data_IF_416302934270
#
_entry.id   IF_416302934270
#
_cell.length_a   1.000
_cell.length_b   1.000
_cell.length_c   1.000
_cell.angle_alpha   90.00
_cell.angle_beta   90.00
_cell.angle_gamma   90.00
#
_symmetry.space_group_name_H-M   'P 1'
#
loop_
_entity.id
_entity.type
_entity.pdbx_description
1 polymer ?
#
# COMPACT_ATOMS: atom_id res chain seq x y z
N UNK A 1 -3.10 10.01 19.78
CA UNK A 1 -4.63 8.56 20.09
C UNK A 1 -4.29 8.75 21.55
N UNK A 2 -5.46 8.31 21.87
CA UNK A 2 -6.28 7.71 23.62
C UNK A 2 -6.84 6.63 23.58
N UNK A 3 -5.62 5.59 24.46
CA UNK A 3 -4.91 4.42 24.39
C UNK A 3 -5.78 4.06 26.30
N UNK A 4 -6.06 3.42 26.53
CA UNK A 4 -6.32 2.74 28.03
C UNK A 4 -5.26 2.23 29.09
N UNK A 5 -5.16 1.54 30.30
CA UNK A 5 -4.27 1.24 30.38
C UNK A 5 -3.67 -0.25 30.36
N UNK A 6 -5.00 -0.66 30.16
CA UNK A 6 -4.86 -2.70 29.76
C UNK A 6 -4.78 -2.90 28.14
N UNK A 7 -5.25 -1.77 27.32
CA UNK A 7 -4.61 -1.56 25.90
C UNK A 7 -3.43 -1.28 25.88
N UNK A 8 -2.88 -0.28 26.66
CA UNK A 8 -1.66 0.05 27.19
C UNK A 8 -0.70 -0.80 27.33
N UNK A 9 -0.95 -1.40 28.12
CA UNK A 9 -0.45 -2.54 28.86
C UNK A 9 -0.29 -3.82 27.69
N UNK A 10 -0.78 -4.18 27.21
CA UNK A 10 -0.92 -5.15 26.15
C UNK A 10 0.19 -5.13 25.17
N UNK A 11 -0.18 -3.72 24.62
CA UNK A 11 0.44 -3.31 22.97
C UNK A 11 1.65 -2.87 23.81
N UNK A 12 2.22 -2.47 24.71
CA UNK A 12 3.76 -2.13 24.91
C UNK A 12 4.08 -1.07 24.56
N UNK A 13 4.91 -0.38 24.78
CA UNK A 13 5.34 1.13 24.36
C UNK A 13 6.00 1.32 23.13
N UNK A 14 6.45 -0.15 22.24
CA UNK A 14 6.70 -0.31 21.22
C UNK A 14 5.63 0.02 19.96
N UNK A 15 4.75 -1.45 20.10
CA UNK A 15 3.91 -1.15 19.06
C UNK A 15 2.68 -0.40 19.08
N UNK A 16 2.79 0.31 20.57
CA UNK A 16 1.80 1.79 20.79
C UNK A 16 2.20 2.81 20.27
N UNK A 17 3.40 2.97 19.41
CA UNK A 17 4.45 4.17 18.95
C UNK A 17 3.93 3.77 17.90
N UNK A 18 4.53 2.36 17.21
CA UNK A 18 4.13 1.93 15.99
C UNK A 18 2.94 2.02 15.18
N UNK A 19 1.82 1.78 15.72
CA UNK A 19 0.40 1.88 15.73
C UNK A 19 0.03 3.65 15.27
N UNK A 20 0.74 4.13 16.06
CA UNK A 20 0.97 5.74 16.02
C UNK A 20 1.56 6.28 14.69
N UNK A 21 2.15 5.46 13.74
CA UNK A 21 2.87 6.15 12.54
C UNK A 21 2.41 5.60 11.65
N UNK A 22 1.31 4.23 12.05
CA UNK A 22 0.51 3.30 10.61
C UNK A 22 -1.03 3.82 10.37
N UNK A 23 -1.33 4.45 11.84
CA UNK A 23 -2.90 4.64 12.21
C UNK A 23 -3.26 6.00 11.61
N UNK A 24 -4.25 6.51 10.63
CA UNK A 24 -4.10 7.67 9.96
C UNK A 24 -5.38 8.17 9.95
N UNK A 25 -5.62 9.05 11.01
CA UNK A 25 -7.33 9.39 11.66
C UNK A 25 -8.12 10.13 10.49
N UNK A 26 -8.40 9.66 9.15
CA UNK A 26 -9.03 10.32 8.55
C UNK A 26 -10.99 10.07 8.97
N UNK A 27 -11.70 9.04 8.53
CA UNK A 27 -12.74 8.78 8.76
C UNK A 27 -13.35 8.08 9.95
N UNK A 28 -14.08 8.49 11.19
CA UNK A 28 -14.59 7.72 12.27
C UNK A 28 -15.60 6.39 11.90
N UNK A 29 -14.68 5.47 11.73
CA UNK A 29 -15.95 4.28 11.23
C UNK A 29 -16.67 3.89 11.57
N UNK A 30 -17.20 4.62 12.79
CA UNK A 30 -18.85 4.51 13.58
C UNK A 30 -19.71 5.52 13.19
N UNK A 31 -19.42 6.31 12.46
CA UNK A 31 -20.32 7.15 11.97
C UNK A 31 -20.20 7.81 10.74
N UNK A 32 -19.13 7.77 10.37
CA UNK A 32 -18.10 8.50 8.77
C UNK A 32 -18.17 9.67 8.73
N UNK A 33 -17.91 10.07 9.89
CA UNK A 33 -17.11 11.85 9.79
C UNK A 33 -15.65 11.82 10.27
N UNK A 34 -15.32 12.52 9.62
CA UNK A 34 -14.06 12.70 9.67
C UNK A 34 -13.67 13.43 11.23
N UNK A 35 -12.55 12.16 11.52
CA UNK A 35 -11.85 12.27 13.45
C UNK A 35 -11.25 13.40 13.33
N UNK A 36 -11.07 14.19 12.55
CA UNK A 36 -10.00 15.68 12.50
C UNK A 36 -8.80 15.60 13.79
N UNK A 37 -8.66 16.90 14.60
CA UNK A 37 -7.16 17.24 14.82
C UNK A 37 -7.07 16.32 16.18
N UNK A 38 -8.43 16.09 17.11
CA UNK A 38 -8.60 15.40 18.34
C UNK A 38 -8.33 14.12 18.13
N UNK A 39 -7.71 13.73 20.00
CA UNK A 39 -7.05 12.89 19.63
C UNK A 39 -8.25 11.37 19.79
N UNK A 40 -8.12 10.45 19.01
CA UNK A 40 -8.93 9.75 18.58
C UNK A 40 -8.97 8.74 19.54
N UNK A 41 -10.00 7.87 20.09
CA UNK A 41 -9.82 6.47 20.61
C UNK A 41 -9.54 5.32 19.94
N UNK A 42 -8.49 4.38 20.73
CA UNK A 42 -8.59 3.15 20.23
C UNK A 42 -8.81 2.32 21.13
N UNK A 43 -10.03 1.51 19.67
CA UNK A 43 -9.94 0.05 19.81
C UNK A 43 -9.88 -1.11 19.44
N UNK A 44 -9.64 -1.89 19.97
CA UNK A 44 -8.93 -3.19 20.02
C UNK A 44 -10.14 -4.59 19.75
N UNK A 45 -10.40 -5.01 18.58
CA UNK A 45 -11.18 -6.40 19.06
C UNK A 45 -9.98 -7.57 18.86
N UNK A 46 -10.32 -8.57 19.34
CA UNK A 46 -9.43 -9.77 19.68
C UNK A 46 -9.82 -11.20 19.34
N UNK A 47 -9.47 -11.94 18.03
CA UNK A 47 -10.09 -13.54 18.20
C UNK A 47 -9.11 -14.01 17.59
N UNK A 48 -9.12 -15.67 18.01
CA UNK A 48 -8.05 -16.42 17.25
C UNK A 48 -6.82 -15.94 17.46
N UNK A 49 -5.78 -15.23 17.89
CA UNK A 49 -4.77 -14.63 18.02
C UNK A 49 -4.80 -13.53 16.67
N UNK A 50 -5.64 -13.33 16.49
CA UNK A 50 -5.59 -12.16 15.94
C UNK A 50 -6.48 -11.02 16.49
N UNK A 51 -5.81 -9.54 16.04
CA UNK A 51 -6.87 -8.27 16.79
C UNK A 51 -6.83 -7.24 15.84
N UNK A 52 -7.82 -6.77 15.63
CA UNK A 52 -7.85 -5.46 14.76
C UNK A 52 -8.14 -4.53 15.65
N UNK A 53 -7.29 -3.59 15.27
CA UNK A 53 -7.15 -1.75 15.78
C UNK A 53 -7.55 -0.93 15.56
N UNK A 54 -8.89 -0.23 15.61
CA UNK A 54 -9.53 1.27 15.08
C UNK A 54 -9.17 2.58 15.81
N UNK A 55 -9.25 3.21 14.12
CA UNK A 55 -9.35 4.43 15.60
C UNK A 55 -11.06 5.13 15.31
N UNK A 56 -11.48 5.62 16.61
CA UNK A 56 -12.53 6.36 17.19
C UNK A 56 -12.68 7.67 17.07
N UNK A 57 -13.91 8.49 16.90
CA UNK A 57 -14.47 9.96 17.85
C UNK A 57 -14.41 9.07 19.49
N UNK A 58 -14.29 9.69 19.86
CA UNK A 58 -14.25 9.95 21.74
C UNK A 58 -15.58 9.69 21.81
N UNK A 59 -16.71 10.11 21.41
CA UNK A 59 -17.89 10.17 21.66
C UNK A 59 -19.41 9.09 21.31
N UNK A 60 -18.10 8.17 20.08
CA UNK A 60 -18.98 7.02 19.14
C UNK A 60 -18.17 5.47 19.91
N UNK A 61 -16.81 5.75 20.16
CA UNK A 61 -16.72 4.75 21.00
C UNK A 61 -14.94 5.23 22.29
N UNK A 62 -15.40 4.63 23.70
CA UNK A 62 -14.41 4.87 24.56
C UNK A 62 -13.42 3.88 24.10
N UNK A 63 -11.97 4.15 24.59
CA UNK A 63 -10.76 3.18 23.96
C UNK A 63 -10.94 1.94 25.15
N UNK A 64 -10.79 0.44 24.31
CA UNK A 64 -10.63 -0.69 25.16
C UNK A 64 -10.14 -1.76 24.33
N UNK A 65 -9.63 -3.23 25.06
CA UNK A 65 -9.37 -3.56 24.51
C UNK A 65 -10.35 -4.70 24.60
N UNK A 66 -10.86 -5.52 23.55
CA UNK A 66 -12.38 -7.02 23.65
C UNK A 66 -12.11 -8.16 23.51
N UNK A 67 -12.23 -9.21 23.99
CA UNK A 67 -12.14 -10.27 23.29
C UNK A 67 -13.76 -10.25 22.00
N UNK A 68 -13.22 -10.92 20.83
CA UNK A 68 -14.59 -11.01 20.25
C UNK A 68 -14.16 -12.86 19.47
N UNK A 69 -15.90 -12.70 19.22
CA UNK A 69 -16.35 -14.66 18.86
C UNK A 69 -15.82 -14.40 17.18
N UNK A 70 -15.25 -13.36 16.80
CA UNK A 70 -14.89 -12.63 15.30
C UNK A 70 -14.23 -11.73 15.14
N UNK A 71 -13.39 -11.74 14.86
CA UNK A 71 -12.96 -10.39 14.36
C UNK A 71 -13.62 -9.33 13.09
N UNK A 72 -14.24 -8.40 13.82
CA UNK A 72 -14.89 -7.37 12.59
C UNK A 72 -13.83 -7.28 11.10
N UNK A 73 -14.44 -8.32 10.40
CA UNK A 73 -13.41 -8.35 8.95
C UNK A 73 -13.33 -7.11 8.01
N UNK A 74 -13.69 -5.83 9.02
CA UNK A 74 -13.71 -4.35 8.16
C UNK A 74 -15.80 -4.68 7.85
N UNK A 75 -16.80 -4.84 8.75
CA UNK A 75 -18.14 -4.91 8.52
C UNK A 75 -18.27 -2.76 8.86
N UNK A 76 -17.46 -2.24 9.07
CA UNK A 76 -17.04 -1.06 8.66
C UNK A 76 -16.06 -0.42 7.47
N UNK A 77 -16.29 0.47 6.50
CA UNK A 77 -15.61 0.78 5.01
C UNK A 77 -14.20 1.94 5.64
N UNK A 78 -13.31 1.56 5.91
CA UNK A 78 -12.42 1.98 6.00
C UNK A 78 -11.89 3.06 5.43
N UNK A 79 -11.82 4.45 5.95
CA UNK A 79 -10.89 5.12 4.42
C UNK A 79 -9.93 4.55 4.00
N UNK A 80 -9.97 4.69 2.30
CA UNK A 80 -8.79 4.15 2.04
C UNK A 80 -8.49 5.58 1.08
N UNK A 81 -7.03 5.18 0.53
CA UNK A 81 -6.13 6.54 0.17
C UNK A 81 -5.40 5.75 -1.33
N UNK A 82 -5.08 6.52 -1.84
CA UNK A 82 -4.66 5.47 -3.34
C UNK A 82 -3.86 6.95 -4.03
N UNK A 83 -2.77 6.99 -4.32
CA UNK A 83 -1.96 7.70 -4.82
C UNK A 83 -0.83 7.51 -6.38
N UNK A 84 -0.95 8.28 -7.24
CA UNK A 84 0.00 7.25 -8.23
C UNK A 84 1.07 8.94 -8.52
N UNK A 85 2.35 8.34 -8.79
CA UNK A 85 3.03 9.16 -9.40
C UNK A 85 4.16 9.02 -10.07
N UNK A 86 4.99 9.23 -11.10
CA UNK A 86 6.10 9.08 -11.83
C UNK A 86 7.32 9.54 -10.93
N UNK A 87 8.62 8.19 -10.93
CA UNK A 87 9.62 8.27 -10.55
C UNK A 87 10.66 9.33 -11.71
N UNK A 88 11.28 10.29 -11.42
CA UNK A 88 11.89 11.37 -12.15
C UNK A 88 12.56 9.94 -12.86
N UNK A 89 13.02 9.96 -14.20
CA UNK A 89 14.85 9.77 -14.81
C UNK A 89 14.40 8.55 -14.99
N UNK A 90 13.24 7.62 -14.67
CA UNK A 90 13.28 6.12 -14.89
C UNK A 90 12.13 5.86 -15.93
N UNK A 91 11.10 6.65 -15.85
CA UNK A 91 9.85 6.48 -16.39
C UNK A 91 9.19 5.37 -15.36
N UNK A 92 9.57 5.00 -14.07
CA UNK A 92 8.94 4.43 -13.39
C UNK A 92 7.57 5.15 -13.24
N UNK A 93 6.64 4.57 -13.07
CA UNK A 93 5.22 4.92 -12.49
C UNK A 93 4.88 4.22 -11.27
N UNK A 94 4.70 4.61 -9.96
CA UNK A 94 4.43 4.28 -8.90
C UNK A 94 3.01 4.58 -8.08
N UNK A 95 2.45 3.53 -7.70
CA UNK A 95 0.81 3.71 -7.69
C UNK A 95 0.96 3.19 -6.07
N UNK A 96 1.01 4.31 -5.30
CA UNK A 96 0.71 3.49 -3.76
C UNK A 96 -0.91 3.88 -2.94
N UNK A 97 -0.57 3.06 -2.16
CA UNK A 97 -1.98 2.45 -1.82
C UNK A 97 -2.10 2.22 -0.26
N UNK A 98 -3.07 2.83 0.84
CA UNK A 98 -2.83 2.98 2.28
C UNK A 98 -4.44 2.40 2.00
N UNK A 99 -5.08 0.79 2.62
CA UNK A 99 -5.84 0.01 2.15
C UNK A 99 -6.79 0.31 3.90
N UNK A 100 -6.20 0.60 4.31
CA UNK A 100 -6.62 1.04 6.30
C UNK A 100 -6.21 2.28 6.83
N UNK A 101 -6.84 3.34 6.16
CA UNK A 101 -6.07 4.57 7.22
C UNK A 101 -6.34 4.08 8.57
N UNK A 102 -7.84 3.79 8.92
CA UNK A 102 -8.20 4.22 10.79
C UNK A 102 -7.92 2.66 11.50
N UNK A 103 -7.38 1.17 10.48
CA UNK A 103 -7.48 0.25 11.19
C UNK A 103 -6.55 -0.28 10.85
N UNK A 104 -5.79 -0.65 11.84
CA UNK A 104 -4.54 -1.92 12.07
C UNK A 104 -4.98 -3.35 12.49
N UNK A 105 -3.89 -4.36 11.44
CA UNK A 105 -3.74 -5.84 11.97
C UNK A 105 -2.90 -6.08 13.11
N UNK A 106 -3.40 -6.85 13.93
CA UNK A 106 -2.27 -7.53 14.67
C UNK A 106 -2.18 -8.89 14.80
N UNK A 107 -0.87 -9.38 14.70
CA UNK A 107 -0.75 -10.92 15.04
C UNK A 107 -0.18 -11.05 16.76
N UNK A 108 -0.59 -12.13 17.01
CA UNK A 108 0.03 -12.70 18.24
C UNK A 108 1.46 -13.53 18.00
N UNK A 109 1.89 -13.52 18.68
CA UNK A 109 3.39 -13.87 18.89
C UNK A 109 4.15 -14.54 20.52
N UNK A 110 5.09 -15.38 20.70
CA UNK A 110 5.28 -15.60 21.91
C UNK A 110 5.84 -14.57 22.66
N UNK A 111 6.16 -13.48 22.41
CA UNK A 111 6.64 -12.24 22.96
C UNK A 111 5.74 -11.03 22.88
N UNK A 112 4.08 -11.28 22.61
CA UNK A 112 2.96 -10.26 22.69
C UNK A 112 2.35 -10.05 21.33
N UNK A 113 2.42 -8.83 20.50
CA UNK A 113 2.06 -8.55 19.67
C UNK A 113 2.32 -7.66 18.68
N UNK A 114 2.33 -7.84 17.25
CA UNK A 114 3.02 -7.38 15.91
C UNK A 114 2.06 -6.65 15.01
N UNK A 115 2.44 -5.57 14.38
CA UNK A 115 1.65 -5.32 13.01
C UNK A 115 1.67 -6.60 12.24
N UNK A 116 0.40 -6.30 11.41
CA UNK A 116 0.51 -7.62 10.44
C UNK A 116 -0.07 -6.59 8.98
N UNK A 117 -0.07 -6.07 9.29
CA UNK A 117 -0.98 -4.89 8.38
C UNK A 117 -0.87 -5.05 6.99
N UNK A 118 0.62 -5.61 6.56
CA UNK A 118 1.57 -6.52 4.58
C UNK A 118 0.92 -7.79 5.09
N UNK A 119 0.52 -8.67 6.19
CA UNK A 119 0.78 -10.17 6.00
C UNK A 119 -0.28 -10.36 4.65
N UNK A 120 -1.58 -10.51 4.46
CA UNK A 120 -2.03 -10.85 3.67
C UNK A 120 -2.03 -10.38 1.93
N UNK A 121 -1.02 -9.14 2.03
CA UNK A 121 -0.39 -8.60 1.03
C UNK A 121 0.76 -9.69 0.47
N UNK A 122 1.55 -10.02 1.45
CA UNK A 122 3.06 -10.39 1.19
C UNK A 122 2.37 -11.97 1.44
N UNK A 123 1.40 -12.62 2.00
CA UNK A 123 0.57 -14.01 1.37
C UNK A 123 0.48 -14.12 0.23
N UNK A 124 -0.35 -12.98 -0.62
CA UNK A 124 -0.59 -13.01 -1.87
C UNK A 124 0.65 -12.85 -2.75
N UNK A 125 1.81 -12.89 -2.18
CA UNK A 125 2.93 -12.82 -3.58
C UNK A 125 2.93 -11.54 -4.18
N UNK A 126 3.03 -10.52 -3.39
CA UNK A 126 3.76 -9.12 -2.93
C UNK A 126 4.80 -9.04 -2.38
N UNK A 127 6.32 -8.60 -2.72
CA UNK A 127 7.60 -8.30 -2.45
C UNK A 127 7.94 -7.20 -1.46
N UNK A 128 8.26 -7.49 -0.27
CA UNK A 128 8.60 -6.31 0.73
C UNK A 128 10.15 -5.36 0.02
N UNK A 129 10.45 -6.40 -1.00
CA UNK A 129 11.45 -5.12 -1.31
C UNK A 129 11.07 -4.87 -3.17
N UNK A 130 12.22 -4.40 -3.78
CA UNK A 130 11.71 -4.47 -5.18
C UNK A 130 11.57 -5.80 -6.31
N UNK A 131 10.08 -5.84 -6.12
CA UNK A 131 9.57 -6.93 -7.14
C UNK A 131 10.37 -7.09 -8.81
N UNK A 132 10.54 -7.94 -9.18
CA UNK A 132 11.30 -8.37 -10.49
C UNK A 132 10.30 -8.84 -11.61
N UNK A 133 9.09 -9.01 -11.40
CA UNK A 133 7.92 -9.60 -12.14
C UNK A 133 6.69 -9.35 -12.00
N UNK A 134 5.75 -9.57 -12.55
CA UNK A 134 4.85 -9.31 -12.52
C UNK A 134 3.94 -10.22 -11.69
N UNK A 135 2.85 -9.61 -11.00
CA UNK A 135 2.07 -11.07 -9.89
C UNK A 135 0.39 -11.25 -10.46
N UNK A 136 0.67 -12.25 -11.34
CA UNK A 136 -0.64 -13.05 -11.53
C UNK A 136 -2.17 -12.30 -10.40
N UNK A 137 -3.23 -12.15 -10.99
CA UNK A 137 -4.35 -11.54 -10.32
C UNK A 137 -4.24 -9.79 -9.82
N UNK A 138 -3.07 -9.37 -9.96
CA UNK A 138 -3.31 -7.84 -9.93
C UNK A 138 -3.04 -7.41 -10.95
N UNK A 139 -3.86 -6.61 -11.41
CA UNK A 139 -4.74 -6.33 -12.73
C UNK A 139 -4.77 -4.62 -12.62
N UNK A 140 -4.16 -3.47 -13.78
CA UNK A 140 -4.72 -2.47 -13.20
C UNK A 140 -5.25 -2.20 -14.90
N UNK A 141 -5.77 -0.99 -14.85
CA UNK A 141 -6.70 -0.14 -16.22
C UNK A 141 -6.72 0.94 -15.85
N UNK A 142 -6.75 1.54 -17.06
CA UNK A 142 -6.65 3.14 -17.49
C UNK A 142 -7.50 3.61 -17.89
N UNK A 143 -8.13 4.37 -17.30
CA UNK A 143 -9.35 5.25 -18.25
C UNK A 143 -9.24 6.43 -18.27
N UNK A 144 -8.72 7.33 -19.22
CA UNK A 144 -8.15 8.41 -19.61
C UNK A 144 -7.43 8.85 -18.67
N UNK A 145 -7.30 9.44 -17.52
CA UNK A 145 -6.02 9.72 -16.67
C UNK A 145 -6.56 9.14 -14.96
N UNK A 146 -7.68 8.15 -15.38
CA UNK A 146 -8.06 7.71 -14.02
C UNK A 146 -6.96 6.11 -14.00
N UNK A 147 -6.09 6.14 -13.17
CA UNK A 147 -5.97 4.54 -12.67
C UNK A 147 -6.83 3.79 -11.89
N UNK A 148 -7.37 2.85 -12.19
CA UNK A 148 -7.44 1.42 -11.00
C UNK A 148 -6.87 0.33 -11.03
N UNK A 149 -6.36 -0.30 -10.01
CA UNK A 149 -5.63 -1.01 -9.61
C UNK A 149 -6.94 -2.48 -8.81
N UNK A 150 -6.96 -3.97 -9.31
CA UNK A 150 -7.49 -4.78 -8.62
C UNK A 150 -6.53 -5.98 -8.60
N UNK A 151 -6.77 -6.21 -6.68
CA UNK A 151 -5.73 -7.69 -6.38
C UNK A 151 -6.91 -8.46 -6.26
N UNK A 152 -6.59 -10.11 -7.17
CA UNK A 152 -7.64 -11.20 -6.78
C UNK A 152 -6.79 -12.26 -6.92
N UNK A 153 -7.28 -13.13 -5.32
CA UNK A 153 -6.59 -14.62 -5.29
C UNK A 153 -7.30 -15.23 -4.95
N UNK A 154 -6.92 -16.76 -5.43
CA UNK A 154 -7.82 -17.74 -5.59
C UNK A 154 -9.55 -17.41 -5.77
N UNK A 155 -9.66 -16.55 -7.03
CA UNK A 155 -11.29 -16.25 -7.19
C UNK A 155 -11.51 -15.17 -6.08
N UNK A 156 -10.62 -14.74 -4.94
CA UNK A 156 -11.29 -13.66 -4.45
C UNK A 156 -10.57 -12.44 -3.97
N UNK A 157 -11.55 -11.08 -4.33
CA UNK A 157 -11.04 -9.77 -4.50
C UNK A 157 -10.08 -9.51 -2.81
N UNK A 158 -8.67 -9.27 -3.06
CA UNK A 158 -8.56 -8.83 -2.03
C UNK A 158 -8.38 -7.23 -1.68
N UNK A 159 -8.49 -6.57 -2.75
CA UNK A 159 -8.37 -5.34 -3.26
C UNK A 159 -8.87 -4.86 -4.27
N UNK A 160 -9.23 -3.56 -4.30
CA UNK A 160 -9.70 -2.88 -5.70
C UNK A 160 -9.45 -0.90 -5.18
N UNK A 161 -8.48 -0.73 -5.58
CA UNK A 161 -8.13 0.86 -5.98
C UNK A 161 -7.68 1.52 -7.07
N UNK A 162 -8.81 3.26 -6.95
CA UNK A 162 -7.86 4.14 -7.70
C UNK A 162 -7.78 5.51 -7.49
N UNK A 163 -7.19 5.76 -8.27
CA UNK A 163 -6.54 7.29 -8.59
C UNK A 163 -7.70 7.94 -8.31
N UNK A 164 -7.63 9.46 -8.54
CA UNK A 164 -8.32 10.18 -9.09
C UNK A 164 -7.88 10.64 -10.85
N UNK A 165 -7.39 11.56 -11.03
CA UNK A 165 -6.15 11.15 -12.31
C UNK A 165 -4.40 11.77 -12.14
N UNK A 166 -4.33 10.75 -12.18
CA UNK A 166 -2.64 10.41 -12.60
C UNK A 166 -2.13 11.81 -13.48
N UNK A 167 -1.10 12.76 -13.41
CA UNK A 167 -0.38 13.58 -14.38
C UNK A 167 -0.54 12.79 -16.01
N UNK A 168 -0.75 13.51 -16.66
CA UNK A 168 -0.59 13.25 -18.19
C UNK A 168 0.20 12.51 -19.01
N UNK A 169 1.89 13.05 -17.96
CA UNK A 169 2.87 12.48 -18.56
C UNK A 169 2.97 10.80 -17.49
N UNK A 170 2.50 10.59 -16.41
CA UNK A 170 2.49 9.73 -16.10
C UNK A 170 1.30 8.54 -16.40
N UNK A 171 0.16 8.92 -17.18
CA UNK A 171 -0.55 8.31 -17.91
C UNK A 171 -0.15 7.82 -19.53
N UNK A 172 1.09 8.36 -20.42
CA UNK A 172 1.54 8.29 -21.08
C UNK A 172 2.72 7.21 -20.71
N UNK A 173 3.48 7.09 -19.75
CA UNK A 173 4.44 6.12 -19.78
C UNK A 173 3.49 5.19 -18.89
N UNK A 174 2.20 5.21 -18.58
CA UNK A 174 1.72 3.63 -18.00
C UNK A 174 1.47 3.12 -19.28
N UNK A 175 0.52 3.60 -20.45
CA UNK A 175 0.36 3.21 -21.62
C UNK A 175 1.64 2.69 -22.40
N UNK A 176 2.42 3.66 -22.74
CA UNK A 176 3.81 2.78 -23.23
C UNK A 176 4.09 1.60 -22.41
N UNK A 177 4.17 1.68 -21.32
CA UNK A 177 4.96 0.50 -20.56
C UNK A 177 3.83 -0.81 -20.79
N UNK A 178 2.55 -0.90 -20.74
CA UNK A 178 1.49 -1.52 -20.48
C UNK A 178 1.77 -2.04 -18.60
N UNK A 179 2.48 -0.98 -17.95
CA UNK A 179 2.80 -1.41 -16.81
C UNK A 179 2.80 -0.69 -15.98
N UNK A 180 2.11 -1.20 -14.29
CA UNK A 180 2.47 0.19 -12.93
C UNK A 180 3.23 -0.55 -12.26
N UNK A 181 4.00 -0.11 -10.97
CA UNK A 181 4.22 -0.61 -9.89
C UNK A 181 3.88 -0.29 -8.66
N UNK A 182 2.63 -1.17 -8.21
CA UNK A 182 1.97 -0.94 -6.83
C UNK A 182 2.07 -1.59 -5.35
N UNK A 183 2.26 -0.50 -4.55
CA UNK A 183 3.02 -0.63 -3.71
C UNK A 183 1.75 -0.59 -2.43
N UNK A 184 1.96 -1.42 -1.38
CA UNK A 184 0.67 -1.19 -0.43
C UNK A 184 1.41 -0.94 1.08
N UNK A 185 0.80 0.25 1.43
CA UNK A 185 1.64 0.42 3.06
C UNK A 185 0.37 1.24 3.62
N UNK A 186 0.60 0.90 5.31
CA UNK A 186 -0.09 1.69 5.88
C UNK A 186 0.75 2.81 6.59
N UNK A 187 2.05 3.17 6.44
CA UNK A 187 2.88 3.83 6.95
C UNK A 187 3.30 5.28 6.53
N UNK A 188 1.71 5.48 5.81
CA UNK A 188 2.44 7.25 4.89
C UNK A 188 0.95 7.37 4.64
N UNK A 189 0.56 8.33 4.80
CA UNK A 189 -0.71 9.29 3.90
C UNK A 189 -0.69 9.25 2.49
N UNK A 190 -0.67 8.52 1.95
CA UNK A 190 -0.46 8.81 0.24
C UNK A 190 -0.61 10.23 -0.64
N UNK A 191 -1.50 10.57 0.24
CA UNK A 191 -2.53 11.87 -0.13
C UNK A 191 -1.41 13.10 -0.33
N UNK A 192 -0.31 13.09 0.22
CA UNK A 192 0.48 14.26 0.69
C UNK A 192 1.17 14.27 -0.14
N UNK A 193 1.77 13.25 -1.42
CA UNK A 193 3.01 13.04 -2.38
C UNK A 193 3.33 11.99 -1.88
N UNK A 194 3.94 11.52 -2.84
CA UNK A 194 5.04 10.14 -2.70
C UNK A 194 6.64 10.68 -3.57
N UNK A 195 7.56 10.66 -2.75
CA UNK A 195 8.61 11.02 -3.29
C UNK A 195 9.65 9.09 -3.43
N UNK A 196 10.28 9.41 -5.18
CA UNK A 196 11.50 8.54 -5.18
C UNK A 196 12.22 7.41 -3.32
N UNK A 197 12.31 8.92 -2.61
CA UNK A 197 13.02 8.74 -1.42
C UNK A 197 12.20 8.25 -0.19
N UNK A 198 11.05 8.78 -0.57
CA UNK A 198 9.62 8.18 0.40
C UNK A 198 9.61 6.23 0.02
N UNK A 199 10.17 6.35 -1.27
CA UNK A 199 9.38 4.50 -1.56
C UNK A 199 10.56 3.89 -1.21
N UNK A 200 11.76 4.56 -1.12
CA UNK A 200 13.22 3.98 -0.99
C UNK A 200 12.98 3.51 0.26
N UNK A 201 12.43 4.46 1.17
CA UNK A 201 12.98 4.33 2.75
C UNK A 201 11.44 3.45 3.09
N UNK A 202 10.54 3.23 2.46
CA UNK A 202 9.57 2.18 2.42
C UNK A 202 9.72 1.12 2.84
N UNK A 203 10.96 0.58 1.37
CA UNK A 203 11.32 -0.92 1.23
C UNK A 203 12.50 -0.81 2.07
N UNK A 204 13.70 -0.42 2.38
CA UNK A 204 14.78 -0.34 3.67
C UNK A 204 13.90 -0.65 5.11
N UNK A 205 12.91 -0.14 4.99
CA UNK A 205 12.29 -0.71 6.85
C UNK A 205 11.07 -1.28 6.43
N UNK A 206 10.66 -1.82 5.14
CA UNK A 206 9.87 -3.12 4.94
C UNK A 206 8.33 -2.60 5.26
N UNK A 207 8.06 -1.51 5.17
CA UNK A 207 6.58 -0.87 5.53
C UNK A 207 6.13 -0.99 3.99
N UNK A 208 6.60 -1.34 2.97
CA UNK A 208 6.07 -1.13 2.15
C UNK A 208 5.59 -3.10 1.33
N UNK A 209 4.67 -3.30 0.48
CA UNK A 209 4.38 -4.76 -0.20
C UNK A 209 4.28 -4.13 -1.79
N UNK A 210 5.07 -4.67 -2.43
CA UNK A 210 5.00 -4.42 -3.67
C UNK A 210 4.83 -5.25 -5.02
N UNK A 211 4.51 -5.26 -5.83
CA UNK A 211 4.25 -5.71 -7.26
C UNK A 211 3.70 -4.56 -8.39
N UNK A 212 4.40 -5.68 -9.42
CA UNK A 212 4.05 -5.10 -10.98
C UNK A 212 2.54 -5.54 -11.38
N UNK A 213 1.76 -4.60 -11.47
CA UNK A 213 0.51 -4.30 -12.11
C UNK A 213 0.48 -4.86 -13.73
N UNK A 214 -0.07 -5.67 -14.67
CA UNK A 214 -0.44 -4.98 -16.26
C UNK A 214 -1.35 -4.14 -16.05
N UNK A 215 -1.38 -2.99 -17.05
CA UNK A 215 -2.48 -2.43 -17.30
C UNK A 215 -3.09 -2.20 -18.36
N UNK A 216 -4.08 -2.78 -18.62
CA UNK A 216 -4.86 -2.50 -19.80
C UNK A 216 -5.75 -1.48 -20.37
N UNK A 217 -6.44 -1.55 -21.31
CA UNK A 217 -7.69 -0.50 -21.53
C UNK A 217 -8.58 -1.12 -21.02
N UNK A 218 -9.82 -0.23 -20.80
CA UNK A 218 -11.27 -0.99 -20.15
C UNK A 218 -11.87 -1.62 -21.42
N UNK A 219 -11.61 -1.71 -22.32
CA UNK A 219 -12.53 -2.29 -23.56
C UNK A 219 -11.73 -3.29 -24.52
N UNK A 220 -10.43 -3.89 -24.13
CA UNK A 220 -9.55 -4.85 -23.93
C UNK A 220 -8.92 -5.20 -22.61
N UNK A 221 -9.49 -5.95 -21.92
CA UNK A 221 -8.83 -7.18 -20.92
C UNK A 221 -7.22 -7.60 -21.12
N UNK A 222 -6.94 -7.02 -19.95
CA UNK A 222 -5.74 -7.49 -19.97
C UNK A 222 -5.06 -8.85 -20.66
N UNK A 223 -4.73 -8.83 -21.69
CA UNK A 223 -4.36 -10.05 -22.65
C UNK A 223 -3.09 -11.01 -21.06
N UNK A 224 -3.80 -11.87 -20.26
CA UNK A 224 -2.98 -12.18 -19.43
C UNK A 224 -1.53 -12.64 -20.19
N UNK A 225 -0.69 -12.37 -20.14
CA UNK A 225 0.59 -12.23 -21.39
C UNK A 225 1.39 -13.84 -20.26
N UNK A 226 2.97 -14.32 -20.60
CA UNK A 226 3.64 -14.71 -20.22
C UNK A 226 4.06 -13.34 -19.22
N UNK A 227 4.71 -13.59 -18.21
CA UNK A 227 5.05 -13.24 -16.89
C UNK A 227 6.46 -11.58 -17.44
N UNK A 228 6.11 -10.65 -17.84
CA UNK A 228 7.03 -9.31 -18.00
C UNK A 228 7.93 -9.68 -17.08
N UNK A 229 8.98 -9.89 -17.89
CA UNK A 229 10.21 -9.63 -16.99
C UNK A 229 10.65 -7.78 -16.77
N UNK A 230 10.54 -7.62 -15.79
CA UNK A 230 10.98 -6.09 -15.85
C UNK A 230 12.12 -6.34 -16.05
N UNK A 231 13.21 -5.13 -16.60
CA UNK A 231 14.52 -5.38 -17.77
C UNK A 231 15.16 -4.80 -15.72
N UNK A 232 16.30 -5.68 -16.30
CA UNK A 232 17.04 -4.96 -14.89
C UNK A 232 17.87 -3.44 -14.31
N UNK A 233 17.77 -2.70 -15.42
CA UNK A 233 18.40 -1.43 -15.65
C UNK A 233 16.74 -0.34 -15.20
N UNK A 234 15.88 -0.92 -15.30
CA UNK A 234 14.69 -0.53 -14.12
C UNK A 234 14.90 -0.55 -12.87
N UNK A 235 15.48 -1.63 -12.38
CA UNK A 235 15.69 -2.07 -10.99
C UNK A 235 16.97 -1.31 -10.38
N UNK A 236 17.46 -0.97 -11.10
CA UNK A 236 18.67 -0.40 -11.00
C UNK A 236 18.43 1.23 -10.65
N UNK A 237 17.74 1.94 -11.65
CA UNK A 237 17.04 3.32 -11.74
C UNK A 237 16.79 3.42 -10.53
N UNK A 238 15.97 2.14 -10.21
CA UNK A 238 14.74 2.65 -8.55
C UNK A 238 15.68 2.67 -7.35
N UNK A 239 16.44 1.71 -6.88
CA UNK A 239 17.50 1.59 -6.09
C UNK A 239 18.60 2.57 -5.84
N UNK A 240 18.75 3.41 -6.90
CA UNK A 240 19.49 4.53 -6.79
C UNK A 240 20.62 4.55 -7.07
N UNK A 241 20.95 3.39 -7.78
CA UNK A 241 22.57 2.56 -8.07
C UNK A 241 22.99 3.76 -9.35
N UNK A 242 23.76 4.50 -8.75
CA UNK A 242 24.32 5.68 -10.26
C UNK A 242 24.68 5.74 -11.64
N UNK A 243 24.27 3.87 -11.88
CA UNK A 243 24.14 3.40 -13.21
C UNK A 243 23.71 3.93 -14.75
N UNK A 244 22.67 4.35 -13.94
CA UNK A 244 21.72 4.87 -15.13
C UNK A 244 22.23 5.86 -16.02
N UNK A 245 22.99 6.95 -15.51
CA UNK A 245 23.54 8.03 -16.44
C UNK A 245 25.01 6.85 -17.53
N UNK A 246 25.46 5.75 -16.91
CA UNK A 246 26.59 5.17 -17.64
C UNK A 246 25.66 4.08 -18.64
N UNK A 247 24.40 3.86 -18.06
CA UNK A 247 23.57 2.51 -19.40
C UNK A 247 22.99 3.80 -20.48
N UNK A 248 22.88 4.83 -20.65
CA UNK A 248 22.03 5.59 -21.80
C UNK A 248 22.85 6.00 -22.17
N UNK A 249 24.31 6.57 -21.87
CA UNK A 249 25.12 7.02 -22.74
C UNK A 249 25.97 5.68 -23.44
N UNK A 250 25.59 4.56 -23.17
CA UNK A 250 26.38 3.22 -23.93
C UNK A 250 25.41 3.17 -24.75
N UNK A 251 24.12 3.31 -25.58
CA UNK A 251 23.49 3.34 -26.61
C UNK A 251 23.63 3.88 -27.51
N UNK A 252 24.42 4.90 -27.66
CA UNK A 252 23.87 6.28 -28.22
C UNK A 252 25.87 5.88 -29.49
N UNK A 253 26.14 5.06 -29.75
CA UNK A 253 27.64 5.18 -30.37
C UNK A 253 27.40 3.72 -31.11
N UNK A 254 26.03 3.05 -31.92
CA UNK A 254 26.22 2.06 -32.75
C UNK A 254 25.11 2.82 -33.63
N UNK A 255 25.13 3.20 -34.77
CA UNK A 255 24.33 3.36 -35.70
C UNK A 255 25.20 4.64 -36.21
N UNK A 256 25.99 4.28 -37.24
CA UNK A 256 27.23 5.30 -38.57
C UNK A 256 28.10 4.11 -38.76
N UNK A 257 27.52 3.06 -39.62
CA UNK A 257 28.56 2.59 -40.57
C UNK A 257 27.56 1.81 -41.81
#
# INVERSE_FOLDING_TARGET
>A
MRIDATTRDRLGPGLAAELAENLWAVDCPTCDRPLGLRSPSVTVAEADGLAEVALHHRRCQSPRWEAADRLPRFGWRPSRRSGGFAVSGGGLVVFLVNPSCEVARLLATDAGWRLANLDAYLAAGLDPGWPGRTLPGLTGSLRGSALTVELEVDGSRLGSWSTGSVPDHAAAEIRDRGAVLVGVTTAVDVTTGATPELVRSLVDRRQVAMAWAEVGTPDVPPVVGPTVDVAPAVLAAVRGDGSLIAALRGQDRSTRC
#
